data_IF_895159646996
#
_entry.id   IF_895159646996
#
_cell.length_a   1.000
_cell.length_b   1.000
_cell.length_c   1.000
_cell.angle_alpha   90.00
_cell.angle_beta   90.00
_cell.angle_gamma   90.00
#
_symmetry.space_group_name_H-M   'P 1'
#
loop_
_entity.id
_entity.type
_entity.pdbx_description
1 polymer ?
#
# COMPACT_ATOMS: atom_id res chain seq x y z
N UNK A 1 7.45 20.37 -29.07
CA UNK A 1 7.87 20.05 -27.72
C UNK A 1 6.86 19.33 -27.03
N UNK A 2 6.81 18.03 -26.52
CA UNK A 2 5.29 17.61 -26.01
C UNK A 2 5.37 18.54 -24.59
N UNK A 3 4.00 18.68 -24.58
CA UNK A 3 3.82 19.73 -23.30
C UNK A 3 4.32 18.35 -22.09
N UNK A 4 4.60 18.69 -20.96
CA UNK A 4 5.22 17.86 -19.97
C UNK A 4 3.84 17.81 -19.26
N UNK A 5 3.36 16.41 -18.91
CA UNK A 5 2.13 15.76 -18.23
C UNK A 5 2.01 16.15 -16.76
N UNK A 6 0.64 16.80 -16.81
CA UNK A 6 0.67 17.93 -15.12
C UNK A 6 0.82 16.76 -14.37
N UNK A 7 1.24 16.75 -13.11
CA UNK A 7 1.16 15.89 -12.24
C UNK A 7 0.25 16.39 -11.18
N UNK A 8 -0.67 15.63 -10.50
CA UNK A 8 -1.77 16.16 -9.40
C UNK A 8 -0.96 15.15 -8.16
N UNK A 9 -1.32 15.77 -7.34
CA UNK A 9 -1.47 14.91 -5.49
C UNK A 9 -2.02 14.38 -5.60
N UNK A 10 -2.05 12.58 -4.76
CA UNK A 10 -2.68 11.79 -4.42
C UNK A 10 -4.05 12.10 -3.64
N UNK A 11 -3.86 13.18 -3.20
CA UNK A 11 -4.55 13.70 -2.41
C UNK A 11 -6.00 14.19 -2.64
N UNK A 12 -5.20 15.04 -4.03
CA UNK A 12 -6.21 15.74 -4.46
C UNK A 12 -7.25 14.89 -5.85
N UNK A 13 -6.04 14.07 -6.37
CA UNK A 13 -6.92 12.57 -6.93
C UNK A 13 -8.16 11.97 -6.38
N UNK A 14 -7.82 11.33 -4.90
CA UNK A 14 -8.49 11.21 -4.08
C UNK A 14 -9.88 11.66 -4.11
N UNK A 15 -10.00 13.41 -3.27
CA UNK A 15 -10.70 13.97 -2.99
C UNK A 15 -12.06 13.99 -4.46
N UNK A 16 -11.26 14.40 -5.78
CA UNK A 16 -12.04 14.46 -6.79
C UNK A 16 -12.57 13.56 -7.35
N UNK A 17 -11.75 12.26 -7.06
CA UNK A 17 -13.13 11.01 -7.19
C UNK A 17 -14.29 11.01 -6.38
N UNK A 18 -13.84 11.01 -4.60
CA UNK A 18 -14.76 10.62 -3.98
C UNK A 18 -15.94 12.08 -4.37
N UNK A 19 -15.54 13.16 -4.41
CA UNK A 19 -17.07 14.09 -5.25
C UNK A 19 -17.51 13.37 -6.88
N UNK A 20 -16.57 12.87 -7.72
CA UNK A 20 -17.05 11.97 -8.72
C UNK A 20 -18.27 10.89 -8.47
N UNK A 21 -18.02 10.22 -7.32
CA UNK A 21 -18.83 8.91 -6.98
C UNK A 21 -19.72 9.46 -6.07
N UNK A 22 -19.97 10.52 -5.82
CA UNK A 22 -21.09 11.30 -5.01
C UNK A 22 -22.66 11.55 -5.81
N UNK A 23 -21.32 12.18 -7.27
CA UNK A 23 -22.50 12.54 -8.47
C UNK A 23 -23.05 13.95 -8.38
N UNK A 24 -23.22 14.42 -7.28
CA UNK A 24 -23.26 16.10 -6.88
C UNK A 24 -23.14 16.84 -7.48
N UNK A 25 -21.59 16.23 -9.13
CA UNK A 25 -21.16 17.64 -9.72
C UNK A 25 -21.02 16.27 -10.44
N UNK A 26 -21.16 17.26 -11.85
CA UNK A 26 -20.66 16.53 -13.08
C UNK A 26 -19.04 16.63 -13.41
N UNK A 27 -18.37 16.01 -14.57
CA UNK A 27 -17.40 15.94 -14.38
C UNK A 27 -16.82 16.92 -15.13
N UNK A 28 -17.52 17.79 -15.38
CA UNK A 28 -16.90 19.20 -16.59
C UNK A 28 -17.12 20.26 -15.02
N UNK A 29 -17.81 20.11 -14.30
CA UNK A 29 -18.29 21.01 -13.05
C UNK A 29 -17.23 21.00 -11.71
N UNK A 30 -16.52 19.75 -12.18
CA UNK A 30 -15.20 18.97 -10.77
C UNK A 30 -13.86 19.69 -11.66
N UNK A 31 -14.01 19.49 -13.50
CA UNK A 31 -12.68 19.91 -14.34
C UNK A 31 -12.84 21.36 -13.72
N UNK A 32 -13.48 22.26 -14.04
CA UNK A 32 -13.86 23.35 -13.62
C UNK A 32 -13.11 23.69 -12.05
N UNK A 33 -13.42 23.39 -11.21
CA UNK A 33 -13.57 23.94 -9.85
C UNK A 33 -11.99 23.26 -9.29
N UNK A 34 -11.21 22.06 -9.86
CA UNK A 34 -10.34 21.74 -9.63
C UNK A 34 -8.94 22.17 -10.11
N UNK A 35 -9.23 22.52 -11.22
CA UNK A 35 -8.52 22.88 -12.36
C UNK A 35 -7.87 21.48 -13.13
N UNK A 36 -8.91 20.54 -13.07
CA UNK A 36 -8.32 19.56 -13.96
C UNK A 36 -8.96 18.96 -15.23
N UNK A 37 -8.48 18.16 -16.03
CA UNK A 37 -9.10 18.12 -17.56
C UNK A 37 -9.77 16.70 -17.03
N UNK A 38 -11.18 16.46 -17.85
CA UNK A 38 -12.33 16.25 -17.48
C UNK A 38 -11.80 14.48 -17.45
N UNK A 39 -11.15 14.21 -18.56
CA UNK A 39 -10.28 13.17 -18.73
C UNK A 39 -9.39 12.26 -17.52
N UNK A 40 -8.95 13.26 -16.85
CA UNK A 40 -8.03 12.79 -15.70
C UNK A 40 -8.67 12.29 -14.87
N UNK A 41 -10.10 12.94 -14.86
CA UNK A 41 -10.98 12.56 -13.46
C UNK A 41 -11.79 10.97 -13.55
N UNK A 42 -11.70 11.27 -15.25
CA UNK A 42 -12.56 9.38 -15.60
C UNK A 42 -11.60 8.79 -15.76
N UNK A 43 -10.34 8.84 -15.68
CA UNK A 43 -9.05 7.79 -15.62
C UNK A 43 -8.52 7.62 -13.99
N UNK A 44 -9.05 8.83 -13.31
CA UNK A 44 -8.49 8.46 -11.78
C UNK A 44 -9.50 7.63 -11.25
N UNK A 45 -10.99 8.60 -11.36
CA UNK A 45 -11.83 7.32 -11.55
C UNK A 45 -12.44 5.69 -11.31
N UNK A 46 -11.68 5.21 -12.66
CA UNK A 46 -11.67 4.15 -13.19
C UNK A 46 -10.42 3.45 -12.38
N UNK A 47 -9.05 4.07 -12.18
CA UNK A 47 -8.09 3.40 -11.12
C UNK A 47 -8.60 3.32 -9.79
N UNK A 48 -9.50 4.27 -9.49
CA UNK A 48 -10.12 4.15 -7.79
C UNK A 48 -10.82 2.95 -7.78
N UNK A 49 -11.40 2.42 -8.66
CA UNK A 49 -12.87 1.26 -8.44
C UNK A 49 -12.03 0.28 -8.74
N UNK A 50 -10.94 -0.01 -9.56
CA UNK A 50 -9.58 -0.84 -9.98
C UNK A 50 -9.48 -1.36 -8.80
N UNK A 51 -8.42 -0.55 -7.70
CA UNK A 51 -7.73 -0.99 -7.37
C UNK A 51 -7.90 -0.12 -5.35
N UNK A 52 -8.98 -0.08 -5.51
CA UNK A 52 -9.45 0.06 -4.73
C UNK A 52 -9.72 -1.15 -3.36
N UNK A 53 -10.19 -2.09 -3.93
CA UNK A 53 -10.29 -3.64 -3.43
C UNK A 53 -8.99 -3.93 -2.70
N UNK A 54 -7.78 -3.56 -3.64
CA UNK A 54 -6.55 -4.01 -2.64
C UNK A 54 -5.91 -3.31 -1.90
N UNK A 55 -6.39 -1.93 -1.53
CA UNK A 55 -6.39 -1.47 -0.39
C UNK A 55 -6.78 -2.04 0.63
N UNK A 56 -7.79 -2.69 0.90
CA UNK A 56 -8.81 -3.41 1.71
C UNK A 56 -7.79 -4.51 2.17
N UNK A 57 -7.41 -5.31 0.95
CA UNK A 57 -6.57 -6.65 0.85
C UNK A 57 -5.16 -6.47 1.74
N UNK A 58 -4.60 -5.13 1.47
CA UNK A 58 -3.36 -4.94 1.76
C UNK A 58 -3.04 -5.03 3.37
N UNK A 59 -4.28 -4.41 3.77
CA UNK A 59 -4.34 -4.63 5.57
C UNK A 59 -4.36 -6.32 5.81
N UNK A 60 -5.03 -7.19 5.09
CA UNK A 60 -5.05 -8.52 5.41
C UNK A 60 -3.43 -8.90 5.50
N UNK A 61 -3.08 -8.69 4.24
CA UNK A 61 -1.34 -9.24 4.19
C UNK A 61 -0.33 -8.90 4.96
N UNK A 62 -0.79 -7.19 5.60
CA UNK A 62 0.24 -6.99 6.64
C UNK A 62 0.25 -7.87 7.86
N UNK A 63 -1.25 -8.07 8.47
CA UNK A 63 -1.10 -8.76 9.52
C UNK A 63 -0.48 -10.10 9.14
N UNK A 64 -0.37 -11.29 8.21
CA UNK A 64 -0.17 -12.35 7.84
C UNK A 64 1.31 -12.20 7.78
N UNK A 65 2.19 -11.14 6.93
CA UNK A 65 3.47 -10.81 7.26
C UNK A 65 3.86 -10.31 8.55
N UNK A 66 3.03 -9.87 9.49
CA UNK A 66 4.02 -9.51 11.44
C UNK A 66 3.74 -10.94 11.69
N UNK A 67 2.56 -11.82 11.41
CA UNK A 67 2.89 -13.20 11.95
C UNK A 67 4.08 -13.99 11.67
N UNK A 68 3.96 -13.98 10.37
CA UNK A 68 5.27 -14.83 10.07
C UNK A 68 6.57 -14.07 10.11
N UNK A 69 6.52 -12.81 10.42
CA UNK A 69 8.24 -12.66 10.90
C UNK A 69 8.16 -12.64 12.07
N UNK A 70 6.99 -13.10 13.15
CA UNK A 70 7.45 -13.08 14.84
C UNK A 70 7.67 -14.33 14.88
N UNK A 71 6.95 -14.92 13.71
CA UNK A 71 7.41 -16.49 14.13
C UNK A 71 8.87 -17.13 13.56
N UNK A 72 9.69 -16.50 12.86
CA UNK A 72 10.90 -16.45 11.99
C UNK A 72 11.98 -15.85 13.18
N UNK A 73 11.46 -15.21 14.09
CA UNK A 73 12.12 -14.51 15.43
C UNK A 73 12.24 -15.65 16.34
N UNK A 74 10.88 -15.83 16.36
CA UNK A 74 10.68 -17.03 17.40
C UNK A 74 12.10 -18.41 17.28
N UNK A 75 12.09 -18.58 15.51
CA UNK A 75 12.73 -20.13 15.46
C UNK A 75 14.01 -19.45 15.15
N UNK A 76 14.45 -18.45 14.93
CA UNK A 76 16.16 -17.60 15.05
C UNK A 76 15.88 -17.97 16.61
N UNK A 77 15.82 -17.87 17.52
CA UNK A 77 15.84 -17.58 19.07
C UNK A 77 16.17 -18.84 19.23
N UNK A 78 15.44 -19.77 19.09
CA UNK A 78 15.46 -21.41 19.65
C UNK A 78 16.42 -22.23 18.44
N UNK A 79 16.79 -21.18 17.98
CA UNK A 79 18.35 -21.85 16.99
C UNK A 79 19.97 -21.36 17.65
N UNK A 80 19.52 -20.04 17.98
CA UNK A 80 20.16 -19.54 18.80
C UNK A 80 20.85 -20.31 20.06
N UNK A 81 20.00 -20.52 20.87
CA UNK A 81 20.04 -21.48 21.93
C UNK A 81 20.81 -22.98 21.47
N UNK A 82 19.76 -23.39 20.79
CA UNK A 82 20.46 -24.68 20.31
C UNK A 82 22.07 -24.94 20.23
N UNK A 83 22.59 -23.81 19.49
CA UNK A 83 23.18 -23.60 18.89
C UNK A 83 24.17 -22.87 20.32
N UNK A 84 24.08 -22.37 20.97
CA UNK A 84 24.89 -22.01 22.15
C UNK A 84 24.85 -23.39 22.99
N UNK A 85 23.96 -23.81 23.25
CA UNK A 85 24.00 -25.40 24.14
C UNK A 85 25.42 -26.46 23.15
N UNK A 86 25.02 -26.36 22.27
CA UNK A 86 26.17 -27.45 21.81
C UNK A 86 27.53 -26.86 21.66
N UNK A 87 27.80 -25.51 21.36
CA UNK A 87 29.24 -25.31 21.49
C UNK A 87 29.58 -25.09 22.96
N UNK A 88 29.01 -24.90 24.09
CA UNK A 88 29.01 -25.05 25.34
C UNK A 88 29.29 -26.70 25.49
N UNK A 89 28.56 -27.61 25.22
CA UNK A 89 28.96 -28.88 24.88
C UNK A 89 30.22 -30.22 24.43
N UNK A 90 30.61 -29.40 23.28
CA UNK A 90 31.76 -29.28 22.48
C UNK A 90 33.08 -28.57 23.33
N UNK A 91 32.92 -27.91 23.61
CA UNK A 91 34.09 -27.10 24.88
C UNK A 91 33.80 -27.17 25.66
N UNK A 92 33.27 -28.21 26.64
CA UNK A 92 33.62 -29.21 27.53
C UNK A 92 34.13 -30.22 27.66
N UNK A 93 33.94 -30.87 26.45
CA UNK A 93 34.60 -32.25 25.76
C UNK A 93 36.20 -32.72 26.02
N UNK A 94 37.00 -31.28 25.62
CA UNK A 94 38.30 -30.91 25.76
C UNK A 94 38.92 -30.40 26.88
#
# INVERSE_FOLDING_TARGET
MPRGKRRYPAKLKFQVVLEALRGEKTSGQLAKLYQVHPNSISQWKQTFLERGPELFARDAAAGESERRLAELEQLLGKKEIEIALLKNFLGRSS
#
